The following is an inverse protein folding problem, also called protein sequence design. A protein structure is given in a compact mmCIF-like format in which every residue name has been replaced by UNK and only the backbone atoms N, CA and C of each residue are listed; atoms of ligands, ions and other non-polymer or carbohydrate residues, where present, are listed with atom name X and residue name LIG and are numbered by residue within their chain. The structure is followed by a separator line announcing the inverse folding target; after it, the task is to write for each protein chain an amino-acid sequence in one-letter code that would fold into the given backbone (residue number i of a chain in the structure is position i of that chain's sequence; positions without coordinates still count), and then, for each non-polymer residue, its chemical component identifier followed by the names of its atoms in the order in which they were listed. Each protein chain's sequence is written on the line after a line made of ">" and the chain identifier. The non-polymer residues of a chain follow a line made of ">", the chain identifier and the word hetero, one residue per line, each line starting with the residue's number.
data_IF_574175541198
#
_entry.id   IF_574175541198
#
_cell.length_a   1.000
_cell.length_b   1.000
_cell.length_c   1.000
_cell.angle_alpha   90.00
_cell.angle_beta   90.00
_cell.angle_gamma   90.00
#
_symmetry.space_group_name_H-M   'P 1'
#
loop_
_entity.id
_entity.type
_entity.pdbx_description
1 polymer ?
#
# COMPACT_ATOMS: atom_id res chain seq x y z
N UNK A 1 -28.36 -0.44 -13.29
CA UNK A 1 -27.12 0.48 -12.12
C UNK A 1 -26.28 0.97 -13.36
N UNK A 2 -25.85 1.76 -12.69
CA UNK A 2 -24.68 2.52 -13.61
C UNK A 2 -23.22 2.63 -12.37
N UNK A 3 -22.17 2.62 -13.56
CA UNK A 3 -21.15 2.78 -12.73
C UNK A 3 -20.84 4.51 -12.81
N UNK A 4 -20.55 5.05 -11.06
CA UNK A 4 -20.53 6.87 -11.11
C UNK A 4 -19.02 6.92 -11.74
N UNK A 5 -18.30 6.11 -11.03
CA UNK A 5 -17.14 6.11 -11.95
C UNK A 5 -16.26 5.12 -10.81
N UNK A 6 -14.52 4.97 -11.31
CA UNK A 6 -13.90 4.26 -10.35
C UNK A 6 -12.55 5.26 -10.37
N UNK A 7 -12.67 5.20 -8.38
CA UNK A 7 -12.15 5.78 -7.95
C UNK A 7 -10.19 4.89 -7.35
N UNK A 8 -9.34 5.67 -7.93
CA UNK A 8 -7.90 4.95 -7.01
C UNK A 8 -7.38 6.07 -6.29
N UNK A 9 -7.03 5.24 -4.92
CA UNK A 9 -6.48 6.00 -3.94
C UNK A 9 -4.82 5.58 -4.13
N UNK A 10 -3.63 6.55 -4.00
CA UNK A 10 -2.49 5.96 -3.62
C UNK A 10 -2.22 5.39 -2.49
N UNK A 11 -1.75 4.73 -2.09
CA UNK A 11 -1.13 4.06 -0.84
C UNK A 11 -0.15 5.55 -0.31
N UNK A 12 -0.44 6.00 1.01
CA UNK A 12 1.14 6.80 1.29
C UNK A 12 1.95 5.85 1.85
N UNK A 13 3.09 6.98 2.21
CA UNK A 13 4.43 6.06 2.71
C UNK A 13 4.30 5.10 3.85
N UNK A 14 3.42 6.14 4.81
CA UNK A 14 2.75 4.88 5.89
C UNK A 14 2.20 4.02 5.74
N UNK A 15 1.51 3.47 4.18
CA UNK A 15 0.59 2.43 4.31
C UNK A 15 -1.00 2.88 5.08
N UNK A 16 -1.26 3.82 5.30
CA UNK A 16 -2.21 4.01 6.09
C UNK A 16 -3.34 4.84 5.78
N UNK A 17 -3.55 5.14 3.93
CA UNK A 17 -4.63 5.86 3.30
C UNK A 17 -5.63 4.58 2.61
N UNK A 18 -5.12 3.57 2.04
CA UNK A 18 -5.92 2.58 1.99
C UNK A 18 -5.04 1.09 1.57
N UNK A 19 -5.62 0.39 1.40
CA UNK A 19 -5.44 -1.01 1.68
C UNK A 19 -5.67 -2.03 0.09
N UNK A 20 -4.83 -3.36 -0.59
CA UNK A 20 -5.42 -4.00 -1.40
C UNK A 20 -6.57 -4.65 -0.63
N UNK A 21 -6.64 -5.00 0.27
CA UNK A 21 -7.99 -5.88 0.94
C UNK A 21 -9.35 -4.79 0.49
N UNK A 22 -10.44 -5.74 0.53
CA UNK A 22 -11.74 -5.11 0.30
C UNK A 22 -12.48 -4.52 1.64
N UNK A 23 -13.00 -3.75 1.57
CA UNK A 23 -13.73 -3.61 3.02
C UNK A 23 -14.54 -4.57 3.83
N UNK A 24 -14.99 -5.48 3.05
CA UNK A 24 -15.88 -6.18 3.86
C UNK A 24 -14.95 -7.85 4.03
N UNK A 25 -13.72 -7.93 3.17
CA UNK A 25 -12.98 -8.64 4.38
C UNK A 25 -12.32 -8.26 5.43
N UNK A 26 -11.62 -6.96 5.39
CA UNK A 26 -11.67 -6.53 6.66
C UNK A 26 -12.35 -6.53 7.70
N UNK A 27 -13.66 -6.61 7.50
CA UNK A 27 -14.95 -6.53 8.60
C UNK A 27 -14.91 -7.81 8.81
N UNK A 28 -14.96 -9.42 8.12
CA UNK A 28 -14.89 -10.50 8.31
C UNK A 28 -14.08 -10.64 9.22
N UNK A 29 -12.53 -10.21 8.65
CA UNK A 29 -11.80 -10.28 9.78
C UNK A 29 -11.74 -10.10 11.49
N UNK A 30 -12.21 -9.01 11.32
CA UNK A 30 -12.21 -8.35 12.71
C UNK A 30 -13.65 -8.51 13.10
N UNK A 31 -15.34 -9.67 12.77
CA UNK A 31 -15.52 -10.47 13.02
C UNK A 31 -14.95 -11.61 13.61
N UNK A 32 -14.35 -12.59 12.73
CA UNK A 32 -13.34 -13.51 12.71
C UNK A 32 -12.80 -13.23 14.43
N UNK A 33 -11.89 -13.08 14.45
CA UNK A 33 -11.07 -12.40 15.44
C UNK A 33 -11.85 -11.85 17.25
N UNK A 34 -13.30 -11.37 16.96
CA UNK A 34 -13.87 -10.97 17.65
C UNK A 34 -14.80 -12.59 18.41
N UNK A 35 -14.64 -13.00 17.68
CA UNK A 35 -15.74 -14.04 17.82
C UNK A 35 -14.86 -15.13 18.17
N UNK A 36 -13.55 -15.46 17.79
CA UNK A 36 -12.03 -16.29 17.83
C UNK A 36 -11.74 -16.13 19.29
N UNK A 37 -11.80 -14.37 19.91
CA UNK A 37 -11.34 -14.52 20.97
C UNK A 37 -12.68 -14.54 22.11
N UNK A 38 -14.00 -14.59 21.57
CA UNK A 38 -15.05 -15.08 22.73
C UNK A 38 -14.73 -16.07 22.99
N UNK A 39 -14.66 -17.43 21.88
CA UNK A 39 -14.96 -18.68 21.94
C UNK A 39 -13.37 -19.46 22.01
N UNK A 40 -12.56 -18.63 22.66
CA UNK A 40 -11.18 -19.44 22.75
C UNK A 40 -10.63 -20.08 22.02
N UNK A 41 -10.62 -19.38 21.00
CA UNK A 41 -10.76 -20.24 19.32
C UNK A 41 -10.90 -21.69 18.89
N UNK A 42 -12.07 -22.15 19.61
CA UNK A 42 -12.22 -23.51 19.37
C UNK A 42 -13.18 -24.01 18.01
N UNK A 43 -13.41 -22.93 17.58
CA UNK A 43 -14.03 -22.82 16.15
C UNK A 43 -14.27 -21.60 15.17
N UNK A 44 -14.62 -21.50 13.91
CA UNK A 44 -14.60 -20.28 12.99
C UNK A 44 -15.85 -20.72 12.44
N UNK A 45 -16.81 -19.81 12.22
CA UNK A 45 -17.75 -19.57 12.06
C UNK A 45 -18.20 -19.64 10.46
N UNK A 46 -18.96 -20.68 9.97
CA UNK A 46 -19.37 -21.25 8.50
C UNK A 46 -19.75 -19.83 7.77
N UNK A 47 -20.58 -19.04 8.19
CA UNK A 47 -20.61 -17.72 7.45
C UNK A 47 -19.37 -16.64 6.95
N UNK A 48 -18.86 -17.02 7.96
CA UNK A 48 -16.92 -16.71 7.50
C UNK A 48 -15.97 -17.09 6.50
N UNK A 49 -16.25 -18.56 6.33
CA UNK A 49 -15.78 -19.29 5.63
C UNK A 49 -16.45 -19.08 3.88
N UNK A 50 -17.71 -18.64 3.50
CA UNK A 50 -18.12 -18.68 2.33
C UNK A 50 -17.15 -17.54 1.58
N UNK A 51 -16.27 -16.96 1.95
CA UNK A 51 -15.39 -15.88 1.30
C UNK A 51 -14.25 -16.66 1.00
N UNK A 52 -13.57 -16.66 0.07
CA UNK A 52 -12.52 -17.89 -0.27
C UNK A 52 -11.29 -17.09 0.16
N UNK A 53 -11.30 -15.27 -0.05
CA UNK A 53 -10.36 -14.33 0.13
C UNK A 53 -9.85 -14.58 1.94
N UNK A 54 -10.85 -15.11 2.70
CA UNK A 54 -10.43 -14.70 4.29
C UNK A 54 -9.66 -16.27 4.70
N UNK A 55 -10.09 -17.09 4.02
CA UNK A 55 -9.59 -18.53 3.90
C UNK A 55 -8.16 -18.76 3.24
N UNK A 56 -7.62 -17.99 2.51
CA UNK A 56 -6.56 -17.68 2.14
C UNK A 56 -4.94 -17.73 2.59
N UNK A 57 -5.47 -16.67 3.29
CA UNK A 57 -4.36 -15.97 4.18
C UNK A 57 -4.30 -16.62 5.55
N UNK A 58 -5.23 -17.35 6.05
CA UNK A 58 -4.76 -18.31 7.32
C UNK A 58 -5.17 -19.28 6.73
N UNK A 59 -4.18 -20.66 6.86
CA UNK A 59 -4.69 -21.88 6.82
C UNK A 59 -5.17 -22.44 7.90
N UNK A 60 -6.98 -22.52 7.56
CA UNK A 60 -7.81 -22.79 8.27
C UNK A 60 -7.88 -23.87 8.14
N UNK A 61 -7.45 -25.58 8.82
CA UNK A 61 -7.76 -27.07 8.89
C UNK A 61 -9.21 -26.89 8.82
N UNK A 62 -9.77 -27.74 8.03
CA UNK A 62 -11.35 -27.56 7.73
C UNK A 62 -11.97 -28.61 9.32
N UNK A 63 -11.14 -28.68 10.48
CA UNK A 63 -11.38 -29.57 11.76
C UNK A 63 -11.87 -28.53 12.59
N UNK A 64 -11.29 -27.20 12.35
CA UNK A 64 -11.80 -25.75 13.24
C UNK A 64 -12.93 -24.90 12.49
N UNK A 65 -13.83 -25.54 11.63
CA UNK A 65 -15.14 -25.06 11.55
C UNK A 65 -15.97 -25.33 12.58
N UNK A 66 -16.72 -24.65 12.76
CA UNK A 66 -17.74 -24.75 14.00
C UNK A 66 -19.07 -25.39 13.77
N UNK A 67 -19.55 -26.60 13.72
CA UNK A 67 -20.68 -26.90 14.39
C UNK A 67 -21.50 -25.94 15.00
N UNK A 68 -23.10 -25.94 13.92
CA UNK A 68 -24.10 -25.13 14.49
C UNK A 68 -24.32 -25.37 15.82
N UNK A 69 -24.22 -25.96 16.61
CA UNK A 69 -24.41 -26.70 18.19
C UNK A 69 -23.43 -25.86 18.78
N UNK A 70 -22.01 -26.06 18.88
CA UNK A 70 -20.66 -25.45 19.43
C UNK A 70 -20.83 -23.65 19.01
N UNK A 71 -21.43 -23.33 17.73
CA UNK A 71 -21.71 -21.87 17.51
C UNK A 71 -22.88 -20.68 18.89
N UNK A 72 -23.83 -22.12 18.61
CA UNK A 72 -25.17 -21.13 19.32
C UNK A 72 -24.21 -21.37 21.47
N UNK A 73 -23.99 -22.49 21.57
CA UNK A 73 -23.66 -22.74 23.13
C UNK A 73 -22.16 -21.20 22.69
N UNK A 74 -21.12 -21.00 22.22
CA UNK A 74 -20.45 -19.91 22.02
C UNK A 74 -21.49 -18.56 22.73
N UNK A 75 -22.14 -18.47 21.99
CA UNK A 75 -22.62 -16.55 21.26
C UNK A 75 -24.12 -16.52 22.44
N UNK A 76 -24.68 -17.37 22.30
CA UNK A 76 -26.28 -17.46 23.28
C UNK A 76 -25.91 -16.86 24.73
N UNK A 77 -25.12 -17.60 25.39
CA UNK A 77 -25.28 -17.24 26.79
C UNK A 77 -24.73 -15.90 26.75
N UNK A 78 -24.10 -14.97 26.15
CA UNK A 78 -23.08 -13.78 26.32
C UNK A 78 -24.23 -13.08 27.35
N UNK A 79 -23.68 -12.25 28.54
CA UNK A 79 -24.17 -11.50 29.27
C UNK A 79 -24.29 -10.18 28.52
N UNK A 80 -24.92 -9.12 28.61
CA UNK A 80 -25.62 -8.16 28.00
C UNK A 80 -24.39 -7.12 28.08
N UNK A 81 -22.97 -7.57 28.93
CA UNK A 81 -22.22 -6.85 29.00
C UNK A 81 -21.24 -6.98 28.31
N UNK A 82 -20.94 -8.86 27.95
CA UNK A 82 -20.02 -8.83 27.18
C UNK A 82 -20.44 -8.94 25.74
N UNK A 83 -21.52 -8.90 25.21
CA UNK A 83 -21.76 -8.58 24.04
C UNK A 83 -21.62 -7.04 23.38
N UNK A 84 -21.50 -6.26 24.54
CA UNK A 84 -21.22 -4.61 24.30
C UNK A 84 -20.17 -4.46 24.18
N UNK A 85 -19.10 -4.95 24.93
CA UNK A 85 -17.53 -4.75 25.15
C UNK A 85 -17.44 -5.77 23.42
N UNK A 86 -17.71 -7.06 23.08
CA UNK A 86 -16.99 -7.70 21.68
C UNK A 86 -17.89 -6.44 20.86
N UNK A 87 -19.08 -5.98 20.83
CA UNK A 87 -19.65 -4.74 19.92
C UNK A 87 -18.56 -3.82 19.96
N UNK A 88 -18.47 -3.32 21.05
CA UNK A 88 -17.15 -1.94 21.14
C UNK A 88 -16.14 -2.67 20.61
N UNK A 89 -15.42 -3.65 20.64
CA UNK A 89 -13.86 -4.31 19.88
C UNK A 89 -14.18 -4.50 18.71
N UNK A 90 -15.16 -4.83 18.10
CA UNK A 90 -15.86 -4.77 16.70
C UNK A 90 -15.72 -4.00 16.27
N UNK A 91 -16.15 -2.69 16.60
CA UNK A 91 -16.78 -1.36 16.24
C UNK A 91 -14.92 -0.76 15.87
N UNK A 92 -14.07 -1.13 16.87
CA UNK A 92 -12.52 -0.43 17.21
C UNK A 92 -12.22 -1.27 16.05
N UNK A 93 -11.66 -2.57 15.82
CA UNK A 93 -11.53 -3.12 14.34
C UNK A 93 -11.61 -2.43 13.03
N UNK A 94 -13.30 -2.34 13.02
CA UNK A 94 -13.55 -1.96 11.69
C UNK A 94 -13.04 -0.57 11.09
N UNK A 95 -13.07 0.38 12.67
CA UNK A 95 -12.41 1.62 12.26
C UNK A 95 -11.04 1.83 11.52
N UNK A 96 -10.48 1.05 12.18
CA UNK A 96 -9.28 0.41 11.60
C UNK A 96 -8.80 -0.24 10.48
N UNK A 97 -10.30 -0.68 9.77
CA UNK A 97 -10.22 -0.91 8.34
C UNK A 97 -9.94 0.19 7.80
N UNK A 98 -8.85 -0.13 6.61
CA UNK A 98 -8.30 0.82 5.47
C UNK A 98 -9.48 0.57 3.79
N UNK A 99 -10.12 1.67 3.78
CA UNK A 99 -11.31 1.24 2.38
C UNK A 99 -10.21 0.85 1.12
N UNK A 100 -10.73 0.23 0.32
CA UNK A 100 -9.76 -0.38 -0.66
C UNK A 100 -9.30 0.60 -1.43
N UNK A 101 -7.79 0.58 -2.26
CA UNK A 101 -6.97 1.34 -3.04
C UNK A 101 -7.91 1.85 -3.97
N UNK A 102 -8.25 1.03 -4.97
CA UNK A 102 -9.41 0.65 -5.65
C UNK A 102 -11.07 0.33 -5.59
N UNK A 103 -11.70 1.87 -5.77
CA UNK A 103 -13.30 1.69 -5.54
C UNK A 103 -14.12 1.91 -6.72
N UNK A 104 -15.22 1.15 -6.36
CA UNK A 104 -16.39 1.51 -8.13
C UNK A 104 -17.16 1.85 -7.14
N UNK A 105 -17.88 2.90 -7.42
CA UNK A 105 -18.93 3.66 -6.76
C UNK A 105 -19.89 3.35 -7.94
N UNK A 106 -21.33 2.52 -7.23
CA UNK A 106 -22.35 2.05 -8.49
C UNK A 106 -23.54 3.52 -7.27
N UNK A 107 -24.24 3.65 -8.51
CA UNK A 107 -25.41 4.28 -9.00
C UNK A 107 -26.69 3.30 -8.88
N UNK A 108 -27.50 3.38 -8.22
CA UNK A 108 -28.96 2.46 -8.90
C UNK A 108 -29.93 3.46 -8.90
N UNK A 109 -30.84 3.59 -10.08
CA UNK A 109 -32.19 3.93 -10.50
C UNK A 109 -33.24 2.70 -10.29
N UNK A 110 -34.38 3.07 -9.28
CA UNK A 110 -34.88 1.96 -9.00
C UNK A 110 -36.15 2.25 -10.31
N UNK A 111 -36.97 1.12 -10.94
CA UNK A 111 -37.80 1.31 -11.10
C UNK A 111 -38.70 0.05 -10.99
N UNK A 112 -40.00 -0.06 -10.52
CA UNK A 112 -40.35 -1.03 -10.05
C UNK A 112 -41.86 -0.88 -11.27
N UNK A 113 -42.52 -1.67 -11.53
CA UNK A 113 -43.80 -2.28 -12.68
C UNK A 113 -44.23 -3.09 -12.10
N UNK A 114 -45.38 -3.12 -12.52
CA UNK A 114 -46.61 -4.24 -12.11
C UNK A 114 -46.50 -5.08 -13.18
N UNK A 115 -45.99 -6.60 -13.07
CA UNK A 115 -45.66 -7.34 -14.65
C UNK A 115 -46.92 -7.70 -14.95
N UNK A 116 -47.82 -8.91 -13.45
CA UNK A 116 -48.68 -9.30 -13.51
C UNK A 116 -49.91 -9.16 -12.35
N UNK A 117 -50.70 -8.17 -12.47
CA UNK A 117 -51.87 -7.85 -11.54
C UNK A 117 -52.63 -8.85 -11.09
N UNK A 118 -52.42 -10.10 -11.69
CA UNK A 118 -53.45 -11.38 -11.31
C UNK A 118 -52.75 -12.49 -10.79
N UNK A 119 -51.45 -12.29 -10.88
CA UNK A 119 -50.81 -13.43 -10.15
C UNK A 119 -49.89 -12.99 -9.42
N UNK A 120 -49.99 -13.76 -7.98
CA UNK A 120 -49.77 -13.41 -6.87
C UNK A 120 -48.14 -13.87 -6.21
N UNK A 121 -47.50 -14.18 -6.84
CA UNK A 121 -45.77 -14.84 -6.52
C UNK A 121 -44.44 -14.57 -6.83
N UNK A 122 -44.80 -14.08 -8.09
CA UNK A 122 -43.53 -13.76 -8.95
C UNK A 122 -42.88 -12.35 -9.02
N UNK A 123 -42.33 -11.98 -7.98
CA UNK A 123 -40.96 -10.81 -7.89
C UNK A 123 -39.80 -11.35 -9.07
N UNK A 124 -40.23 -10.68 -10.21
CA UNK A 124 -39.01 -10.61 -11.18
C UNK A 124 -38.13 -9.31 -10.91
N UNK A 125 -37.05 -9.37 -10.83
CA UNK A 125 -35.48 -8.54 -10.60
C UNK A 125 -35.06 -8.50 -11.84
N UNK A 126 -34.80 -7.15 -12.47
CA UNK A 126 -34.27 -6.88 -13.67
C UNK A 126 -33.29 -6.10 -13.36
N UNK A 127 -31.86 -6.43 -13.15
CA UNK A 127 -30.80 -5.68 -13.15
C UNK A 127 -29.93 -5.81 -14.60
N UNK A 128 -29.57 -4.09 -14.78
CA UNK A 128 -29.17 -4.04 -16.19
C UNK A 128 -28.13 -2.65 -15.87
N UNK A 129 -26.77 -3.10 -16.77
CA UNK A 129 -25.96 -1.79 -16.64
C UNK A 129 -26.43 -0.73 -17.92
N UNK A 130 -26.76 0.68 -17.28
CA UNK A 130 -26.91 2.21 -18.50
C UNK A 130 -26.23 2.75 -19.48
N UNK A 131 -24.91 2.12 -18.46
CA UNK A 131 -23.90 2.97 -19.35
C UNK A 131 -22.77 1.86 -18.93
N UNK A 132 -21.49 2.06 -20.26
CA UNK A 132 -20.73 1.13 -20.10
C UNK A 132 -19.27 2.22 -20.11
N UNK A 133 -19.63 3.23 -20.21
CA UNK A 133 -18.53 4.45 -19.96
C UNK A 133 -18.71 5.15 -19.14
N UNK A 134 -17.86 5.10 -18.32
CA UNK A 134 -17.61 5.64 -16.71
C UNK A 134 -15.96 6.76 -16.89
N UNK A 135 -16.11 7.49 -15.70
CA UNK A 135 -15.17 8.20 -15.59
C UNK A 135 -13.94 7.36 -14.34
N UNK A 136 -12.59 7.78 -14.41
CA UNK A 136 -11.97 7.38 -13.65
C UNK A 136 -11.09 8.31 -12.77
N UNK A 137 -11.03 8.38 -11.76
CA UNK A 137 -10.55 9.38 -10.77
C UNK A 137 -9.27 9.04 -10.26
N UNK A 138 -8.06 8.77 -10.54
CA UNK A 138 -6.98 8.61 -9.88
C UNK A 138 -6.38 9.71 -9.26
N UNK A 139 -5.87 9.32 -8.10
CA UNK A 139 -4.92 10.25 -7.10
C UNK A 139 -3.41 9.87 -7.79
N UNK A 140 -2.77 10.77 -7.98
CA UNK A 140 -1.40 11.05 -8.62
C UNK A 140 -0.38 11.96 -7.57
N UNK A 141 0.69 11.48 -7.40
CA UNK A 141 1.74 12.16 -7.11
C UNK A 141 2.26 13.55 -7.50
N UNK A 142 1.51 14.89 -6.43
CA UNK A 142 2.05 15.74 -7.25
C UNK A 142 3.31 16.22 -7.61
N UNK A 143 4.26 15.65 -6.63
CA UNK A 143 5.49 15.82 -7.01
C UNK A 143 5.84 14.26 -6.96
N UNK A 144 6.79 14.31 -8.37
CA UNK A 144 7.52 12.80 -8.93
C UNK A 144 9.34 13.21 -8.60
N UNK A 145 10.01 12.54 -8.23
CA UNK A 145 11.74 13.05 -8.43
C UNK A 145 12.17 13.35 -9.79
N UNK A 146 11.44 12.93 -10.47
CA UNK A 146 11.43 13.57 -12.49
C UNK A 146 10.76 15.22 -12.47
N UNK A 147 9.78 15.07 -11.40
CA UNK A 147 9.26 16.51 -11.87
C UNK A 147 10.30 17.50 -11.25
N UNK A 148 10.67 17.11 -9.67
CA UNK A 148 11.42 18.15 -8.81
C UNK A 148 13.04 18.11 -9.97
N UNK A 149 13.48 16.88 -10.50
CA UNK A 149 14.61 17.07 -11.12
C UNK A 149 14.80 17.91 -12.55
N UNK A 150 13.57 17.66 -12.98
CA UNK A 150 13.39 18.83 -13.97
C UNK A 150 12.84 20.24 -14.28
N UNK A 151 12.60 20.24 -12.83
CA UNK A 151 12.19 21.94 -12.39
C UNK A 151 13.86 22.56 -11.61
N UNK A 152 14.26 21.86 -10.93
CA UNK A 152 15.79 22.10 -10.76
C UNK A 152 16.41 22.25 -11.92
N UNK A 153 16.82 21.23 -13.04
CA UNK A 153 17.75 21.13 -14.00
C UNK A 153 17.10 22.48 -15.07
N UNK A 154 15.66 23.04 -15.15
CA UNK A 154 15.29 23.77 -15.86
C UNK A 154 15.48 24.88 -15.03
N UNK A 155 15.64 25.03 -13.76
CA UNK A 155 15.50 26.56 -13.03
C UNK A 155 16.95 26.72 -13.32
N UNK A 156 18.34 26.06 -13.15
CA UNK A 156 19.86 25.85 -13.05
C UNK A 156 20.20 26.43 -14.76
N UNK A 157 19.45 25.27 -15.07
CA UNK A 157 19.70 25.83 -17.23
C UNK A 157 19.60 26.79 -17.46
N UNK A 158 18.53 27.54 -17.14
CA UNK A 158 18.12 29.13 -17.56
C UNK A 158 19.25 30.10 -16.76
N UNK A 159 19.65 29.66 -15.45
CA UNK A 159 19.98 30.58 -14.92
C UNK A 159 21.82 31.11 -14.62
N UNK A 160 22.17 29.77 -14.90
CA UNK A 160 23.88 29.69 -15.04
C UNK A 160 24.17 29.53 -16.25
N UNK A 161 23.25 29.48 -17.42
CA UNK A 161 23.18 29.01 -18.81
C UNK A 161 24.03 27.77 -19.23
N UNK A 162 24.24 27.16 -18.49
CA UNK A 162 24.90 25.55 -18.50
C UNK A 162 24.22 24.42 -18.80
N UNK A 163 24.11 24.50 -20.14
CA UNK A 163 24.10 22.96 -20.68
C UNK A 163 24.24 21.82 -19.40
N UNK A 164 23.94 20.60 -19.70
CA UNK A 164 24.35 19.62 -19.02
C UNK A 164 26.02 19.30 -19.48
N UNK A 165 26.35 19.47 -20.68
CA UNK A 165 27.58 19.89 -21.12
C UNK A 165 28.42 20.37 -20.62
N UNK A 166 28.27 21.74 -20.12
CA UNK A 166 28.91 22.69 -19.27
C UNK A 166 29.89 21.87 -17.83
N UNK A 167 28.57 21.92 -17.16
CA UNK A 167 28.76 20.48 -15.80
C UNK A 167 29.73 19.46 -16.15
N UNK A 168 29.28 18.46 -17.52
CA UNK A 168 30.52 17.45 -17.79
C UNK A 168 31.57 18.02 -17.47
N UNK A 169 31.97 19.13 -18.62
CA UNK A 169 33.26 20.45 -19.17
C UNK A 169 34.01 20.14 -17.61
N UNK A 170 33.42 20.76 -17.04
CA UNK A 170 33.68 21.07 -15.49
C UNK A 170 34.06 20.09 -14.50
N UNK A 171 33.53 19.02 -14.61
CA UNK A 171 33.70 17.54 -13.71
C UNK A 171 35.08 17.12 -14.36
N UNK A 172 35.38 17.15 -15.89
CA UNK A 172 36.40 16.33 -16.46
C UNK A 172 37.33 17.69 -16.30
N UNK A 173 37.34 18.93 -16.11
CA UNK A 173 38.60 19.87 -15.46
C UNK A 173 39.06 19.53 -14.25
N UNK A 174 38.05 19.43 -13.67
CA UNK A 174 38.02 19.21 -12.35
C UNK A 174 38.89 17.72 -12.13
N UNK A 175 38.71 16.82 -12.78
CA UNK A 175 39.30 15.74 -12.51
C UNK A 175 40.91 15.55 -12.85
N UNK A 176 40.60 16.17 -14.28
CA UNK A 176 42.59 16.68 -14.68
C UNK A 176 43.03 17.11 -13.71
N UNK A 177 43.16 17.79 -13.26
CA UNK A 177 43.61 18.61 -11.94
C UNK A 177 43.33 17.83 -10.42
N UNK A 178 42.62 17.16 -10.38
CA UNK A 178 42.89 16.36 -9.50
C UNK A 178 43.87 15.26 -9.47
N UNK A 179 44.08 14.84 -10.84
CA UNK A 179 44.91 13.88 -11.64
C UNK A 179 46.52 14.86 -11.46
N UNK A 180 46.50 15.45 -11.90
CA UNK A 180 47.96 16.37 -12.10
C UNK A 180 48.55 16.09 -10.45
N UNK A 181 47.44 17.15 -9.57
CA UNK A 181 47.72 17.19 -8.33
C UNK A 181 48.65 15.85 -7.25
N UNK A 182 48.05 14.83 -7.89
CA UNK A 182 48.20 13.58 -7.57
C UNK A 182 49.60 12.65 -7.88
N UNK A 183 49.48 13.35 -8.91
CA UNK A 183 51.06 12.83 -9.77
C UNK A 183 52.42 13.76 -9.10
N UNK A 184 51.95 15.27 -8.80
CA UNK A 184 53.14 15.84 -8.08
C UNK A 184 53.57 15.66 -6.69
N UNK A 185 52.47 14.97 -5.97
CA UNK A 185 53.30 14.27 -4.69
C UNK A 185 54.17 12.82 -4.82
N UNK A 186 53.56 12.22 -5.74
CA UNK A 186 54.69 11.07 -5.95
C UNK A 186 55.91 11.67 -6.74
N UNK A 187 56.27 12.78 -7.21
CA UNK A 187 57.82 13.23 -7.24
C UNK A 187 58.42 14.11 -5.90
N UNK A 188 57.70 14.45 -4.48
CA UNK A 188 58.23 14.94 -3.88
C UNK A 188 58.60 13.86 -3.19
N UNK A 189 58.22 12.53 -3.06
CA UNK A 189 58.52 11.14 -2.17
C UNK A 189 59.74 10.58 -2.83
N UNK A 190 59.78 11.24 -4.03
CA UNK A 190 61.16 10.09 -4.49
C UNK A 190 62.84 11.23 -4.26
N UNK A 191 62.27 12.36 -4.11
CA UNK A 191 63.44 13.00 -3.95
C UNK A 191 63.77 13.11 -2.22
N UNK A 192 62.98 13.06 -1.37
CA UNK A 192 63.31 12.56 -0.24
C UNK A 192 63.92 11.12 0.26
N UNK A 193 63.59 10.25 -0.47
CA UNK A 193 64.21 8.82 -0.93
C UNK A 193 65.93 9.22 -1.37
N UNK A 194 66.06 9.91 -1.74
CA UNK A 194 67.73 10.02 -2.23
C UNK A 194 68.52 10.76 -2.05
N UNK A 195 68.21 11.31 -0.85
CA UNK A 195 69.17 12.72 0.25
C UNK A 195 69.32 11.94 1.11
N UNK A 196 69.22 10.41 1.93
CA UNK A 196 69.59 10.10 2.82
C UNK A 196 70.35 8.79 3.05
N UNK A 197 71.66 9.10 2.31
CA UNK A 197 72.26 7.70 2.43
C UNK A 197 73.89 7.87 2.33
N UNK A 198 74.44 8.94 2.75
CA UNK A 198 75.77 9.08 2.98
C UNK A 198 76.15 10.32 4.30
N UNK A 199 76.22 9.72 5.15
CA UNK A 199 77.14 10.29 5.93
C UNK A 199 76.78 8.80 7.13
N UNK A 200 77.90 7.64 6.54
CA UNK A 200 78.47 6.95 7.68
C UNK A 200 79.72 6.09 7.25
N UNK A 201 80.83 6.58 6.55
CA UNK A 201 81.95 5.86 6.89
C UNK A 201 83.02 7.15 6.42
N UNK A 202 83.71 7.81 7.00
CA UNK A 202 85.06 6.73 7.37
C UNK A 202 86.38 7.73 7.28
N UNK A 203 86.78 7.98 8.84
CA UNK A 203 87.68 6.88 10.22
C UNK A 203 88.77 6.24 9.13
N UNK A 204 89.90 7.28 8.91
CA UNK A 204 90.87 7.26 9.90
C UNK A 204 91.83 8.40 9.27
#
# INVERSE_FOLDING_TARGET
>A
MSVDGVYKSLPDQSGLTCSDDTMTNCHLKCKADVVNKQCDSVCIPTTLTGNPFVLEDRDIPLDKMCLVQNYQQCLEPMSAQEQEAAQSSLQACIKGCLPPCTRVRWSRRDSSSILHPKEKTNHVFKLYISNHAYPVFAQQYSWSLITVLSNVGGVAGVWLGASFVGVIHILAFIFKLCTAWMRTDEEDHDEESAGQGKDCAQKI
#
